data_IF_910111853785
#
_entry.id   IF_910111853785
#
_cell.length_a   1.000
_cell.length_b   1.000
_cell.length_c   1.000
_cell.angle_alpha   90.00
_cell.angle_beta   90.00
_cell.angle_gamma   90.00
#
_symmetry.space_group_name_H-M   'P 1'
#
loop_
_entity.id
_entity.type
_entity.pdbx_description
1 polymer ?
#
# COMPACT_ATOMS: atom_id res chain seq x y z
N UNK A 1 14.25 -8.79 -18.18
CA UNK A 1 13.59 -7.89 -17.60
C UNK A 1 12.86 -7.83 -16.46
N UNK A 2 12.61 -7.37 -15.44
CA UNK A 2 12.36 -7.76 -13.92
C UNK A 2 11.43 -6.78 -14.13
N UNK A 3 10.22 -7.31 -13.42
CA UNK A 3 8.99 -6.76 -13.09
C UNK A 3 8.62 -7.17 -11.54
N UNK A 4 8.27 -5.74 -10.87
CA UNK A 4 7.81 -5.94 -9.38
C UNK A 4 6.48 -5.48 -9.50
N UNK A 5 5.89 -6.31 -8.80
CA UNK A 5 4.17 -6.11 -8.54
C UNK A 5 4.25 -5.62 -6.92
N UNK A 6 3.72 -4.77 -6.40
CA UNK A 6 3.84 -3.87 -5.15
C UNK A 6 2.01 -3.73 -5.09
N UNK A 7 1.33 -4.17 -4.05
CA UNK A 7 0.31 -3.57 -3.66
C UNK A 7 0.64 -2.41 -2.75
N UNK A 8 -0.84 -1.31 -2.94
CA UNK A 8 -0.61 0.24 -2.21
C UNK A 8 -1.04 -1.06 -0.55
N UNK A 9 -0.30 0.25 0.38
CA UNK A 9 -0.14 0.64 1.44
C UNK A 9 -1.46 0.15 2.34
N UNK A 10 -2.00 0.06 3.56
CA UNK A 10 -2.94 0.16 4.06
C UNK A 10 -3.86 0.94 4.13
N UNK A 11 -5.19 1.34 3.39
CA UNK A 11 -6.14 2.43 3.80
C UNK A 11 -6.78 2.59 4.77
N UNK A 12 -7.80 3.38 5.34
CA UNK A 12 -9.00 3.69 6.09
C UNK A 12 -9.86 2.27 5.93
N UNK A 13 -10.19 2.17 4.92
CA UNK A 13 -11.13 1.26 4.30
C UNK A 13 -10.58 -0.40 4.76
N UNK A 14 -9.56 -0.61 5.04
CA UNK A 14 -8.98 -1.95 5.10
C UNK A 14 -8.37 -1.70 6.42
N UNK A 15 -8.24 -0.76 7.19
CA UNK A 15 -8.83 -0.85 8.66
C UNK A 15 -10.01 -1.05 9.44
N UNK A 16 -11.25 -0.55 8.82
CA UNK A 16 -12.32 -0.64 9.04
C UNK A 16 -12.96 -1.86 8.75
N UNK A 17 -12.58 -2.67 7.32
CA UNK A 17 -12.98 -3.79 6.92
C UNK A 17 -12.53 -5.19 8.15
N UNK A 18 -14.04 -5.97 8.32
CA UNK A 18 -13.49 -7.53 8.90
C UNK A 18 -14.21 -8.10 7.96
N UNK A 19 -13.88 -9.34 8.10
CA UNK A 19 -14.30 -10.38 7.20
C UNK A 19 -15.48 -10.84 7.63
N UNK A 20 -16.38 -10.73 6.92
CA UNK A 20 -18.08 -11.36 7.18
C UNK A 20 -18.96 -10.09 8.00
N UNK A 21 -17.94 -9.09 8.06
CA UNK A 21 -18.66 -7.76 8.35
C UNK A 21 -19.39 -6.84 7.04
N UNK A 22 -20.76 -5.86 7.30
CA UNK A 22 -21.13 -5.59 6.20
C UNK A 22 -19.89 -4.43 5.57
N UNK A 23 -19.65 -3.84 3.99
CA UNK A 23 -19.41 -3.25 3.63
C UNK A 23 -18.87 -1.96 4.89
N UNK A 24 -17.40 -1.29 4.81
CA UNK A 24 -17.92 0.06 5.36
C UNK A 24 -17.86 0.96 4.76
N UNK A 25 -18.46 1.27 3.88
CA UNK A 25 -18.85 2.27 2.78
C UNK A 25 -17.94 3.68 2.58
N UNK A 26 -16.19 2.78 3.03
CA UNK A 26 -15.62 4.01 2.77
C UNK A 26 -15.15 4.09 1.07
N UNK A 27 -15.71 5.17 0.33
CA UNK A 27 -14.95 5.43 -1.02
C UNK A 27 -13.60 6.41 -0.78
N UNK A 28 -13.03 5.62 -1.61
CA UNK A 28 -11.48 6.39 -2.43
C UNK A 28 -10.72 6.35 -0.55
N UNK A 29 -10.43 5.64 -0.39
CA UNK A 29 -10.01 5.63 1.42
C UNK A 29 -8.49 5.84 1.37
N UNK A 30 -7.95 6.78 1.76
CA UNK A 30 -6.87 7.30 2.04
C UNK A 30 -5.81 6.39 3.22
N UNK A 31 -4.87 6.35 2.66
CA UNK A 31 -3.46 5.56 3.25
C UNK A 31 -3.69 5.96 4.83
N UNK A 32 -3.87 5.17 5.77
CA UNK A 32 -3.40 5.23 7.45
C UNK A 32 -1.62 5.50 7.45
N UNK A 33 -2.04 6.15 8.54
CA UNK A 33 -0.72 6.18 9.21
C UNK A 33 0.39 5.22 9.16
N UNK A 34 -0.04 3.31 9.05
CA UNK A 34 0.34 2.50 8.67
C UNK A 34 0.89 1.81 7.52
N UNK A 35 -0.17 2.70 6.59
CA UNK A 35 -0.14 2.51 5.05
C UNK A 35 0.81 3.55 4.50
N UNK A 36 0.89 4.47 4.78
CA UNK A 36 1.99 5.69 4.18
C UNK A 36 3.62 5.21 4.65
N UNK A 37 3.97 4.49 6.06
CA UNK A 37 4.99 3.86 6.66
C UNK A 37 5.14 2.63 5.72
N UNK A 38 4.15 1.94 5.48
CA UNK A 38 4.27 0.62 4.21
C UNK A 38 5.12 1.32 3.14
N UNK A 39 4.16 2.41 2.44
CA UNK A 39 4.91 3.00 1.03
C UNK A 39 6.04 2.98 1.67
N UNK A 40 6.49 4.18 2.23
CA UNK A 40 7.98 4.94 2.52
C UNK A 40 8.77 3.76 3.05
N UNK A 41 8.76 2.39 3.25
CA UNK A 41 9.56 1.31 3.38
C UNK A 41 9.85 0.65 2.85
N UNK A 42 9.07 0.91 1.64
CA UNK A 42 8.71 -0.11 0.00
C UNK A 42 9.78 0.57 -0.57
N UNK A 43 9.68 2.37 -0.64
CA UNK A 43 10.14 3.32 -1.20
C UNK A 43 11.57 2.54 -0.98
N UNK A 44 12.47 2.67 -0.02
CA UNK A 44 13.50 2.74 0.62
C UNK A 44 14.13 1.31 0.04
N UNK A 45 13.34 0.31 0.27
CA UNK A 45 13.86 -1.12 -0.59
C UNK A 45 14.05 -0.95 -1.74
N UNK A 46 13.26 0.02 -2.62
CA UNK A 46 12.97 -0.08 -4.09
C UNK A 46 14.37 0.83 -4.48
N UNK A 47 14.34 1.25 -3.99
CA UNK A 47 15.89 2.39 -4.24
C UNK A 47 17.32 1.38 -3.99
N UNK A 48 17.19 0.20 -3.00
CA UNK A 48 18.29 -0.57 -3.74
C UNK A 48 18.24 -1.38 -4.45
N UNK A 49 17.07 -1.87 -5.17
CA UNK A 49 16.67 -2.81 -6.50
C UNK A 49 17.16 -2.13 -7.64
N UNK A 50 17.98 -1.39 -7.60
CA UNK A 50 18.92 -0.91 -8.88
C UNK A 50 17.72 -0.35 -9.78
N UNK A 51 16.66 0.31 -9.89
CA UNK A 51 15.72 0.95 -10.71
C UNK A 51 16.66 2.09 -11.74
N UNK A 52 16.87 1.38 -12.75
CA UNK A 52 17.81 1.78 -13.56
C UNK A 52 16.73 3.07 -14.45
N UNK A 53 16.65 4.32 -13.98
CA UNK A 53 16.20 4.75 -14.66
C UNK A 53 16.35 4.85 -15.87
N UNK A 54 16.07 4.72 -17.18
CA UNK A 54 16.07 5.10 -18.51
C UNK A 54 15.53 6.46 -18.98
#
# INVERSE_FOLDING_TARGET
MTVYLIRHGQSEFNAAHSEGEPDPMIFDAPLTKKGRIQAEQVTAQSWSLKFERS
#
